data_IF_506628077747
#
_entry.id   IF_506628077747
#
_cell.length_a   1.000
_cell.length_b   1.000
_cell.length_c   1.000
_cell.angle_alpha   90.00
_cell.angle_beta   90.00
_cell.angle_gamma   90.00
#
_symmetry.space_group_name_H-M   'P 1'
#
loop_
_entity.id
_entity.type
_entity.pdbx_description
1 polymer ?
#
# COMPACT_ATOMS: atom_id res chain seq x y z
N UNK A 1 4.75 -16.10 14.17
CA UNK A 1 5.08 -15.11 13.62
C UNK A 1 4.80 -13.63 14.39
N UNK A 2 5.43 -12.49 14.84
CA UNK A 2 5.09 -11.44 16.10
C UNK A 2 4.35 -10.62 15.38
N UNK A 3 3.64 -9.93 15.91
CA UNK A 3 2.73 -9.09 15.44
C UNK A 3 3.34 -8.07 14.66
N UNK A 4 4.57 -7.31 15.62
CA UNK A 4 5.12 -5.97 14.82
C UNK A 4 5.65 -6.89 13.54
N UNK A 5 6.37 -8.35 13.33
CA UNK A 5 6.65 -8.56 12.24
C UNK A 5 6.00 -8.96 11.36
N UNK A 6 4.69 -8.99 11.58
CA UNK A 6 3.88 -8.91 10.44
C UNK A 6 3.22 -7.98 10.11
N UNK A 7 3.33 -6.92 11.10
CA UNK A 7 2.42 -5.30 10.20
C UNK A 7 3.10 -4.67 9.50
N UNK A 8 4.87 -5.08 10.15
CA UNK A 8 5.90 -4.23 9.02
C UNK A 8 5.94 -5.05 7.66
N UNK A 9 6.21 -6.24 7.56
CA UNK A 9 5.64 -6.62 6.37
C UNK A 9 4.55 -6.82 5.75
N UNK A 10 3.19 -6.17 6.07
CA UNK A 10 1.84 -6.03 5.68
C UNK A 10 2.39 -4.23 5.25
N UNK A 11 2.67 -3.59 6.09
CA UNK A 11 2.96 -1.73 5.59
C UNK A 11 3.99 -2.15 3.97
N UNK A 12 4.95 -2.77 3.93
CA UNK A 12 5.58 -3.02 3.11
C UNK A 12 5.56 -3.22 1.81
N UNK A 13 4.65 -4.68 2.05
CA UNK A 13 3.93 -4.83 0.87
C UNK A 13 2.81 -4.04 0.68
N UNK A 14 1.87 -3.43 0.83
CA UNK A 14 0.90 -2.41 0.48
C UNK A 14 1.71 -1.18 -0.38
N UNK A 15 2.93 -0.38 0.51
CA UNK A 15 3.59 0.66 -0.47
C UNK A 15 4.36 -0.13 -1.37
N UNK A 16 4.38 -1.49 -1.57
CA UNK A 16 4.70 -2.11 -2.93
C UNK A 16 4.02 -2.19 -4.13
N UNK A 17 2.46 -2.52 -3.61
CA UNK A 17 1.13 -2.26 -4.43
C UNK A 17 1.15 -0.71 -4.82
N UNK A 18 1.66 0.35 -3.85
CA UNK A 18 1.16 1.67 -4.35
C UNK A 18 2.09 1.84 -5.49
N UNK A 19 3.21 1.63 -5.53
CA UNK A 19 4.77 1.81 -6.86
C UNK A 19 3.87 1.02 -7.38
N UNK A 20 3.84 -0.17 -7.83
CA UNK A 20 3.93 -1.03 -8.60
C UNK A 20 2.41 -0.32 -9.34
N UNK A 21 0.86 -0.26 -8.97
CA UNK A 21 0.03 0.42 -9.47
C UNK A 21 0.27 1.78 -10.02
N UNK A 22 0.98 2.57 -9.69
CA UNK A 22 1.16 4.05 -10.20
C UNK A 22 2.08 3.87 -11.31
N UNK A 23 2.78 2.83 -10.94
CA UNK A 23 4.07 2.15 -12.19
C UNK A 23 3.03 2.18 -13.86
N UNK A 24 2.40 1.24 -13.45
CA UNK A 24 1.31 0.52 -14.36
C UNK A 24 0.34 1.23 -14.86
N UNK A 25 -0.44 2.24 -13.96
CA UNK A 25 -0.94 2.97 -14.34
C UNK A 25 -0.84 4.15 -15.42
N UNK A 26 0.91 4.76 -15.50
CA UNK A 26 1.29 5.36 -16.63
C UNK A 26 2.01 4.66 -17.65
N UNK A 27 1.62 3.70 -18.05
CA UNK A 27 2.46 2.84 -19.24
C UNK A 27 0.95 1.99 -19.89
N UNK A 28 0.08 2.21 -19.83
CA UNK A 28 -1.17 2.03 -20.36
C UNK A 28 -1.89 2.64 -20.98
N UNK A 29 -2.42 2.54 -22.10
CA UNK A 29 -2.87 3.60 -23.29
C UNK A 29 -4.51 3.72 -22.91
N UNK A 30 -5.03 2.71 -22.19
CA UNK A 30 -6.67 2.47 -21.38
C UNK A 30 -6.81 3.44 -20.86
N UNK A 31 -7.63 4.48 -20.80
CA UNK A 31 -7.92 5.29 -19.54
C UNK A 31 -8.88 4.32 -18.69
N UNK A 32 -9.86 3.64 -18.93
CA UNK A 32 -10.53 3.14 -17.60
C UNK A 32 -9.23 2.04 -17.08
N UNK A 33 -8.43 1.70 -17.52
CA UNK A 33 -7.39 0.97 -17.13
C UNK A 33 -6.39 1.41 -15.98
N UNK A 34 -6.16 2.26 -16.30
CA UNK A 34 -5.46 3.79 -16.21
C UNK A 34 -6.00 3.95 -14.87
N UNK A 35 -7.13 4.49 -14.83
CA UNK A 35 -7.87 5.20 -13.72
C UNK A 35 -7.92 4.00 -12.64
N UNK A 36 -8.39 3.28 -12.87
CA UNK A 36 -8.29 1.94 -12.06
C UNK A 36 -7.04 1.67 -11.23
N UNK A 37 -6.21 1.94 -11.24
CA UNK A 37 -4.96 1.45 -10.89
C UNK A 37 -4.76 2.43 -10.10
N UNK A 38 -4.83 3.94 -10.46
CA UNK A 38 -4.47 5.08 -9.89
C UNK A 38 -5.47 4.58 -8.37
N UNK A 39 -6.89 4.60 -8.72
CA UNK A 39 -7.69 4.53 -7.30
C UNK A 39 -7.21 3.04 -6.82
N UNK A 40 -6.77 1.74 -7.43
CA UNK A 40 -6.19 1.13 -6.30
C UNK A 40 -4.40 1.52 -5.49
N UNK A 41 -3.77 2.15 -6.39
CA UNK A 41 -2.54 2.67 -5.33
C UNK A 41 -2.84 3.64 -4.26
N UNK A 42 -4.28 4.21 -4.70
CA UNK A 42 -4.61 5.44 -3.51
C UNK A 42 -5.52 4.27 -2.22
N UNK A 43 -5.79 3.09 -2.27
CA UNK A 43 -6.57 2.35 -1.53
C UNK A 43 -5.04 1.61 -0.96
N UNK A 44 -4.09 1.43 -1.35
CA UNK A 44 -3.28 0.68 -1.15
C UNK A 44 -2.34 1.72 0.16
N UNK A 45 -2.04 2.90 -0.47
CA UNK A 45 -1.57 3.78 0.85
C UNK A 45 -2.23 4.05 1.61
N UNK A 46 -3.58 4.08 1.91
CA UNK A 46 -4.60 4.38 3.12
C UNK A 46 -4.41 3.37 4.19
N UNK A 47 -4.30 2.53 3.01
CA UNK A 47 -3.94 0.49 3.88
C UNK A 47 -2.56 0.55 4.44
N UNK A 48 -1.41 1.19 3.61
CA UNK A 48 -0.13 0.98 4.66
C UNK A 48 -0.29 2.09 5.60
N UNK A 49 -0.58 2.96 5.21
CA UNK A 49 -0.79 4.35 6.64
C UNK A 49 -2.02 3.72 7.86
N UNK A 50 -2.77 3.29 7.82
CA UNK A 50 -3.07 2.42 8.70
C UNK A 50 -2.60 1.15 9.61
N UNK A 51 -2.13 0.73 8.70
CA UNK A 51 -1.08 -0.15 9.00
C UNK A 51 0.40 0.51 9.77
N UNK A 52 0.80 1.16 9.17
CA UNK A 52 1.44 2.16 9.96
C UNK A 52 1.64 2.87 11.34
N UNK A 53 -0.37 3.24 11.69
CA UNK A 53 -0.50 3.55 13.08
C UNK A 53 -0.57 2.58 13.77
N UNK A 54 -0.99 1.09 13.42
CA UNK A 54 -1.32 -0.16 14.41
C UNK A 54 0.35 -0.39 14.96
N UNK A 55 1.39 -0.04 14.06
CA UNK A 55 2.58 -0.65 14.29
C UNK A 55 2.99 0.24 15.36
N UNK A 56 3.13 1.62 14.88
CA UNK A 56 3.35 2.94 16.04
C UNK A 56 2.72 2.91 17.60
N UNK A 57 1.44 2.26 17.29
CA UNK A 57 0.98 1.54 18.80
C UNK A 57 1.45 0.63 19.23
N UNK A 58 2.22 -0.47 19.06
CA UNK A 58 2.89 -1.52 19.19
C UNK A 58 4.32 -0.92 19.28
N UNK A 59 4.91 -0.32 18.96
CA UNK A 59 6.32 0.14 19.10
C UNK A 59 6.21 1.06 20.33
N UNK A 60 5.89 1.66 20.81
CA UNK A 60 5.20 2.64 22.26
C UNK A 60 4.48 1.97 23.20
N UNK A 61 4.63 0.79 23.77
CA UNK A 61 4.69 -0.36 24.62
C UNK A 61 5.75 -0.65 25.31
#
# INVERSE_FOLDING_TARGET
MEIRSFLMRAMLNEQEQVRDYQRFARTTDNEEISRAFFEFAETSGRTAARIKDLLDKIDAQ
#
